data_IF_110678105039
#
_entry.id   IF_110678105039
#
_cell.length_a   1.000
_cell.length_b   1.000
_cell.length_c   1.000
_cell.angle_alpha   90.00
_cell.angle_beta   90.00
_cell.angle_gamma   90.00
#
_symmetry.space_group_name_H-M   'P 1'
#
loop_
_entity.id
_entity.type
_entity.pdbx_description
1 polymer ?
#
# COMPACT_ATOMS: atom_id res chain seq x y z
N UNK A 1 63.10 -17.96 -6.82
CA UNK A 1 61.39 -18.16 -6.25
C UNK A 1 61.71 -16.86 -5.63
N UNK A 2 60.88 -15.40 -5.17
CA UNK A 2 60.83 -14.40 -4.38
C UNK A 2 60.15 -13.88 -3.21
N UNK A 3 60.90 -14.59 -2.28
CA UNK A 3 60.47 -14.14 -1.02
C UNK A 3 59.76 -13.37 -0.53
N UNK A 4 59.76 -12.33 -0.94
CA UNK A 4 59.17 -10.92 -0.73
C UNK A 4 57.70 -10.84 -0.78
N UNK A 5 57.53 -11.58 -2.18
CA UNK A 5 55.65 -11.56 -2.58
C UNK A 5 54.87 -12.49 -1.69
N UNK A 6 55.62 -13.17 -1.00
CA UNK A 6 54.89 -14.42 -0.07
C UNK A 6 54.48 -13.91 1.52
N UNK A 7 55.09 -12.83 1.80
CA UNK A 7 55.42 -12.08 2.92
C UNK A 7 54.73 -10.25 2.81
N UNK A 8 53.79 -9.77 1.61
CA UNK A 8 52.40 -9.23 1.43
C UNK A 8 51.66 -9.59 1.09
N UNK A 9 51.47 -11.07 0.79
CA UNK A 9 50.06 -11.60 0.97
C UNK A 9 49.82 -11.60 2.13
N UNK A 10 50.38 -11.97 2.98
CA UNK A 10 49.82 -12.75 4.72
C UNK A 10 49.44 -11.16 5.58
N UNK A 11 49.49 -10.06 4.63
CA UNK A 11 49.51 -9.04 5.83
C UNK A 11 47.89 -8.06 4.89
N UNK A 12 47.38 -8.97 3.80
CA UNK A 12 46.10 -8.48 3.41
C UNK A 12 45.12 -9.15 3.95
N UNK A 13 45.24 -10.16 4.36
CA UNK A 13 43.85 -11.52 4.51
C UNK A 13 43.67 -11.16 5.56
N UNK A 14 44.11 -10.23 6.80
CA UNK A 14 43.55 -9.98 8.56
C UNK A 14 42.58 -9.19 8.37
N UNK A 15 42.11 -7.93 7.47
CA UNK A 15 41.06 -7.24 6.93
C UNK A 15 39.29 -8.46 6.76
N UNK A 16 39.84 -9.09 5.82
CA UNK A 16 38.71 -10.17 4.89
C UNK A 16 38.03 -11.03 6.77
N UNK A 17 38.80 -11.85 7.15
CA UNK A 17 38.62 -12.79 8.36
C UNK A 17 37.72 -11.95 9.39
N UNK A 18 37.83 -11.01 9.95
CA UNK A 18 37.18 -10.10 10.96
C UNK A 18 35.88 -10.10 10.34
N UNK A 19 35.04 -9.29 9.32
CA UNK A 19 34.23 -9.59 8.36
C UNK A 19 33.16 -10.51 8.50
N UNK A 20 34.04 -11.93 8.21
CA UNK A 20 33.12 -13.25 8.39
C UNK A 20 32.52 -13.78 9.79
N UNK A 21 33.36 -13.08 10.77
CA UNK A 21 32.80 -13.28 11.47
C UNK A 21 31.58 -12.72 12.42
N UNK A 22 31.20 -11.53 11.96
CA UNK A 22 30.18 -10.76 11.88
C UNK A 22 28.71 -10.92 10.86
N UNK A 23 29.44 -12.35 9.83
CA UNK A 23 28.40 -12.89 9.11
C UNK A 23 27.55 -14.32 9.47
N UNK A 24 28.00 -14.83 10.67
CA UNK A 24 27.80 -15.91 10.89
C UNK A 24 26.89 -16.24 12.44
N UNK A 25 26.64 -14.60 12.72
CA UNK A 25 26.34 -14.89 13.82
C UNK A 25 24.73 -14.30 14.06
N UNK A 26 23.96 -13.43 12.93
CA UNK A 26 22.64 -13.18 13.05
C UNK A 26 21.90 -13.84 12.34
N UNK A 27 22.27 -15.34 11.32
CA UNK A 27 21.25 -15.63 10.63
C UNK A 27 20.69 -17.19 11.56
N UNK A 28 19.84 -17.42 12.11
CA UNK A 28 19.28 -19.02 12.21
C UNK A 28 20.03 -19.73 13.33
N UNK A 29 19.62 -19.51 14.81
CA UNK A 29 18.73 -20.16 15.23
C UNK A 29 18.80 -20.28 16.22
N UNK A 30 17.71 -20.56 16.91
CA UNK A 30 16.92 -20.18 18.85
C UNK A 30 16.60 -19.20 18.94
N UNK A 31 15.45 -18.46 19.11
CA UNK A 31 13.92 -19.33 20.15
C UNK A 31 13.55 -19.33 19.25
N UNK A 32 13.39 -20.82 18.55
CA UNK A 32 11.83 -21.81 20.08
C UNK A 32 11.18 -21.33 21.32
N UNK A 33 9.86 -21.49 20.71
CA UNK A 33 8.67 -21.28 21.93
C UNK A 33 8.77 -20.62 22.79
N UNK A 34 7.50 -20.09 22.85
CA UNK A 34 6.25 -19.87 23.41
C UNK A 34 4.94 -19.02 23.06
N UNK A 35 3.91 -20.02 22.08
CA UNK A 35 3.01 -20.34 23.20
C UNK A 35 2.40 -19.44 24.30
N UNK A 36 1.47 -18.47 23.51
CA UNK A 36 0.86 -17.81 24.31
C UNK A 36 -0.43 -17.28 23.11
N UNK A 37 -1.36 -18.08 23.94
CA UNK A 37 -3.33 -17.90 22.86
C UNK A 37 -3.55 -16.34 23.40
N UNK A 38 -3.28 -15.54 23.12
CA UNK A 38 -3.81 -14.71 23.27
C UNK A 38 -5.48 -14.40 23.12
N UNK A 39 -6.26 -14.44 23.32
CA UNK A 39 -7.68 -15.08 23.25
C UNK A 39 -8.16 -13.35 23.34
N UNK A 40 -8.94 -13.44 21.72
CA UNK A 40 -9.73 -12.44 21.77
C UNK A 40 -9.65 -11.24 21.55
N UNK A 41 -9.06 -10.87 20.62
CA UNK A 41 -9.24 -9.57 20.45
C UNK A 41 -10.84 -9.28 19.19
N UNK A 42 -11.35 -8.42 19.69
CA UNK A 42 -12.36 -7.48 18.97
C UNK A 42 -12.59 -7.47 17.83
N UNK A 43 -11.68 -8.12 16.54
CA UNK A 43 -11.69 -7.79 15.57
C UNK A 43 -12.72 -7.37 14.39
N UNK A 44 -13.20 -6.04 14.26
CA UNK A 44 -14.65 -6.07 13.74
C UNK A 44 -14.70 -6.81 12.65
N UNK A 45 -15.55 -7.49 12.62
CA UNK A 45 -15.96 -8.49 11.38
C UNK A 45 -16.16 -7.53 9.86
N UNK A 46 -16.06 -7.56 8.62
CA UNK A 46 -16.15 -6.68 7.63
C UNK A 46 -17.70 -6.51 7.77
N UNK A 47 -18.29 -7.16 8.00
CA UNK A 47 -19.85 -6.97 7.96
C UNK A 47 -20.37 -5.60 9.35
N UNK A 48 -19.41 -5.65 9.95
CA UNK A 48 -19.44 -4.42 11.07
C UNK A 48 -19.28 -2.84 10.54
N UNK A 49 -18.31 -3.22 9.50
CA UNK A 49 -17.97 -1.46 8.38
C UNK A 49 -19.39 -1.60 7.32
N UNK A 50 -20.34 -2.50 7.43
CA UNK A 50 -21.21 -2.30 6.24
C UNK A 50 -20.94 -2.88 5.03
N UNK A 51 -19.61 -3.76 4.83
CA UNK A 51 -18.86 -4.30 3.97
C UNK A 51 -20.10 -5.79 3.66
N UNK A 52 -21.24 -5.60 2.85
CA UNK A 52 -22.22 -6.44 3.39
C UNK A 52 -22.22 -7.31 1.46
N UNK A 53 -22.07 -8.47 1.26
CA UNK A 53 -21.93 -8.76 0.14
C UNK A 53 -22.69 -8.64 -0.93
N UNK A 54 -22.91 -7.66 -2.33
CA UNK A 54 -23.43 -7.63 -3.35
C UNK A 54 -23.35 -6.03 -3.21
N UNK A 55 -23.20 -5.17 -2.09
CA UNK A 55 -22.56 -3.48 -2.04
C UNK A 55 -21.74 -3.13 -3.31
N UNK A 56 -22.15 -2.16 -4.01
CA UNK A 56 -20.96 -1.49 -4.53
C UNK A 56 -19.71 -1.09 -3.86
N UNK A 57 -18.49 -1.20 -4.57
CA UNK A 57 -17.35 -0.97 -3.25
C UNK A 57 -16.35 -0.34 -4.09
N UNK A 58 -15.80 0.39 -3.98
CA UNK A 58 -14.48 1.12 -4.47
C UNK A 58 -13.00 1.36 -3.71
N UNK A 59 -12.20 1.33 -3.77
CA UNK A 59 -11.35 1.26 -3.26
C UNK A 59 -10.33 2.53 -4.16
N UNK A 60 -10.56 3.72 -3.61
CA UNK A 60 -9.49 5.09 -3.76
C UNK A 60 -7.95 5.17 -4.45
N UNK A 61 -7.42 5.92 -4.71
CA UNK A 61 -6.05 5.50 -5.15
C UNK A 61 -5.77 6.52 -3.95
N UNK A 62 -4.44 6.84 -3.15
CA UNK A 62 -3.80 7.68 -2.85
C UNK A 62 -3.20 8.42 -3.66
N UNK A 63 -2.68 9.81 -3.17
CA UNK A 63 -1.67 10.56 -4.34
C UNK A 63 -1.00 10.89 -2.94
N UNK A 64 0.13 11.50 -3.27
CA UNK A 64 1.28 12.89 -2.76
C UNK A 64 1.17 13.81 -3.34
N UNK A 65 0.35 14.18 -4.50
CA UNK A 65 0.39 15.34 -4.87
C UNK A 65 -1.25 15.66 -4.87
N UNK A 66 -1.88 16.70 -3.84
CA UNK A 66 -3.03 16.98 -4.13
C UNK A 66 -3.67 17.85 -5.24
N UNK A 67 -4.98 17.98 -5.89
CA UNK A 67 -5.38 18.59 -6.73
C UNK A 67 -6.28 20.44 -6.13
N UNK A 68 -5.64 21.08 -6.78
CA UNK A 68 -6.20 22.14 -6.79
C UNK A 68 -7.64 21.96 -6.69
N UNK A 69 -8.44 22.93 -5.36
CA UNK A 69 -9.82 22.64 -5.34
C UNK A 69 -10.82 23.89 -5.79
N UNK A 70 -10.27 24.38 -7.83
CA UNK A 70 -10.82 25.07 -8.38
C UNK A 70 -12.16 24.61 -9.40
N UNK A 71 -12.18 23.61 -9.94
CA UNK A 71 -13.34 22.88 -10.09
C UNK A 71 -12.95 22.73 -11.86
N UNK A 72 -11.37 22.70 -11.87
CA UNK A 72 -11.44 21.73 -13.02
C UNK A 72 -10.80 20.61 -13.01
N UNK A 73 -11.12 19.55 -13.89
CA UNK A 73 -10.41 18.16 -13.49
C UNK A 73 -9.40 18.12 -14.69
N UNK A 74 -8.10 18.98 -14.29
CA UNK A 74 -6.72 18.94 -14.89
C UNK A 74 -5.27 18.11 -14.52
N UNK A 75 -5.74 18.17 -13.14
CA UNK A 75 -4.71 17.41 -12.47
C UNK A 75 -4.34 16.25 -12.40
N UNK A 76 -3.32 16.36 -12.21
CA UNK A 76 -2.91 14.35 -12.52
C UNK A 76 -3.16 13.43 -11.82
N UNK A 77 -3.87 14.18 -10.24
CA UNK A 77 -4.28 12.72 -9.70
C UNK A 77 -5.58 12.59 -10.34
N UNK A 78 -6.38 12.91 -11.00
CA UNK A 78 -7.80 12.35 -11.77
C UNK A 78 -7.53 11.42 -12.52
N UNK A 79 -6.27 11.06 -12.92
CA UNK A 79 -6.21 10.07 -14.29
C UNK A 79 -5.48 8.77 -13.88
N UNK A 80 -5.39 9.16 -12.32
CA UNK A 80 -4.68 7.78 -11.33
C UNK A 80 -5.95 7.26 -10.33
N UNK A 81 -7.11 8.29 -10.21
CA UNK A 81 -7.78 8.34 -9.44
C UNK A 81 -9.23 6.76 -9.54
N UNK A 82 -9.64 6.69 -8.35
CA UNK A 82 -10.60 5.32 -8.65
C UNK A 82 -12.21 6.87 -9.71
N UNK A 83 -12.53 5.43 -10.76
CA UNK A 83 -13.09 6.63 -11.63
C UNK A 83 -14.22 5.58 -11.52
N UNK A 84 -15.85 5.86 -11.20
CA UNK A 84 -17.12 5.42 -11.04
C UNK A 84 -18.06 6.29 -11.77
N UNK A 85 -18.38 5.29 -12.74
CA UNK A 85 -19.32 5.68 -13.92
C UNK A 85 -20.82 4.72 -13.81
N UNK A 86 -21.05 3.57 -12.91
CA UNK A 86 -22.08 2.89 -12.56
C UNK A 86 -22.85 3.22 -11.63
N UNK A 87 -23.72 4.28 -12.01
CA UNK A 87 -24.64 4.96 -11.39
C UNK A 87 -25.98 4.54 -11.65
N UNK A 88 -27.15 4.01 -10.76
CA UNK A 88 -28.49 3.73 -10.20
C UNK A 88 -29.45 4.29 -10.56
N UNK A 89 -30.40 5.24 -11.57
CA UNK A 89 -31.08 5.71 -10.72
C UNK A 89 -32.26 5.85 -9.74
N UNK A 90 -32.56 6.48 -8.92
CA UNK A 90 -33.23 6.39 -7.88
C UNK A 90 -34.47 7.20 -8.35
N UNK A 91 -34.83 8.13 -9.30
CA UNK A 91 -36.27 8.64 -9.25
C UNK A 91 -35.90 9.38 -10.30
N UNK A 92 -37.34 9.34 -11.29
CA UNK A 92 -38.33 9.14 -11.10
C UNK A 92 -38.50 7.55 -11.57
N UNK A 93 -37.75 6.99 -11.58
CA UNK A 93 -37.58 5.57 -12.01
C UNK A 93 -37.05 4.87 -11.34
N UNK A 94 -37.19 4.36 -10.31
CA UNK A 94 -36.34 3.41 -9.93
C UNK A 94 -35.52 2.25 -10.52
N UNK A 95 -33.95 2.04 -10.24
CA UNK A 95 -33.33 0.92 -10.77
C UNK A 95 -33.35 1.27 -12.20
N UNK A 96 -33.58 1.98 -12.58
CA UNK A 96 -33.35 2.30 -14.83
C UNK A 96 -31.81 2.78 -14.64
N UNK A 97 -31.49 2.36 -15.91
CA UNK A 97 -30.40 2.59 -16.19
C UNK A 97 -30.22 4.35 -16.14
N UNK A 98 -28.92 4.51 -15.36
CA UNK A 98 -28.72 6.28 -15.47
C UNK A 98 -29.08 6.52 -16.32
N UNK A 99 -30.22 8.00 -16.49
CA UNK A 99 -30.21 8.91 -18.16
C UNK A 99 -29.59 9.90 -18.23
N UNK A 100 -28.73 10.41 -16.92
CA UNK A 100 -28.03 11.10 -17.01
C UNK A 100 -25.96 10.74 -16.76
N UNK A 101 -25.38 11.09 -17.87
CA UNK A 101 -23.81 10.46 -17.49
C UNK A 101 -23.18 11.20 -16.16
N UNK A 102 -22.66 10.79 -15.21
CA UNK A 102 -22.42 11.10 -14.23
C UNK A 102 -20.72 10.05 -14.00
N UNK A 103 -19.89 10.90 -13.63
CA UNK A 103 -18.20 10.53 -13.97
C UNK A 103 -18.29 10.80 -12.06
N UNK A 104 -17.78 10.24 -11.33
CA UNK A 104 -17.11 10.48 -10.11
C UNK A 104 -15.68 10.15 -10.25
N UNK A 105 -14.76 11.04 -9.52
CA UNK A 105 -13.34 10.91 -9.53
C UNK A 105 -13.12 10.82 -7.77
N UNK A 106 -12.44 9.43 -7.56
CA UNK A 106 -12.12 9.72 -5.47
C UNK A 106 -10.49 9.53 -5.56
N UNK A 107 -10.03 10.23 -4.56
CA UNK A 107 -8.57 10.51 -4.51
C UNK A 107 -8.26 10.90 -2.75
N UNK A 108 -7.36 10.18 -2.01
CA UNK A 108 -7.17 10.64 -0.54
C UNK A 108 -5.95 10.81 -0.71
N UNK A 109 -5.27 11.71 0.43
CA UNK A 109 -4.28 12.05 0.89
C UNK A 109 -3.96 11.26 2.40
N UNK A 110 -3.07 12.14 3.42
CA UNK A 110 -2.90 11.74 4.64
C UNK A 110 -3.88 12.36 5.60
N UNK A 111 -4.78 13.82 4.94
CA UNK A 111 -5.20 14.59 5.63
C UNK A 111 -6.44 14.84 4.87
N UNK A 112 -7.17 14.54 3.64
CA UNK A 112 -7.63 14.50 2.84
C UNK A 112 -8.50 13.60 1.89
N UNK A 113 -9.73 13.25 1.50
CA UNK A 113 -10.57 12.75 0.59
C UNK A 113 -11.23 13.93 -0.40
N UNK A 114 -10.96 13.24 -1.24
CA UNK A 114 -11.06 14.54 -2.79
C UNK A 114 -12.10 13.47 -3.91
N UNK A 115 -13.38 14.32 -3.81
CA UNK A 115 -14.30 13.93 -4.76
C UNK A 115 -14.31 15.11 -6.19
N UNK A 116 -13.91 14.56 -7.29
CA UNK A 116 -14.52 15.39 -8.44
C UNK A 116 -15.57 14.67 -9.27
N UNK A 117 -17.06 15.66 -9.59
CA UNK A 117 -18.08 15.22 -10.45
C UNK A 117 -18.07 16.22 -11.76
N UNK A 118 -18.42 15.03 -13.07
CA UNK A 118 -18.55 15.58 -14.21
C UNK A 118 -19.86 15.31 -14.76
#
# INVERSE_FOLDING_TARGET
VDLGHILKALNIIAPAFVLCLLLICETSRLEAQAGGSESGADQPSPESFGLLQGRPRVTPTRTDNPPVIDGILDDEVWLTSAHLTEFTQQSPLDGAPTTEDTDVYIAYDSDNIYFAFY
#
